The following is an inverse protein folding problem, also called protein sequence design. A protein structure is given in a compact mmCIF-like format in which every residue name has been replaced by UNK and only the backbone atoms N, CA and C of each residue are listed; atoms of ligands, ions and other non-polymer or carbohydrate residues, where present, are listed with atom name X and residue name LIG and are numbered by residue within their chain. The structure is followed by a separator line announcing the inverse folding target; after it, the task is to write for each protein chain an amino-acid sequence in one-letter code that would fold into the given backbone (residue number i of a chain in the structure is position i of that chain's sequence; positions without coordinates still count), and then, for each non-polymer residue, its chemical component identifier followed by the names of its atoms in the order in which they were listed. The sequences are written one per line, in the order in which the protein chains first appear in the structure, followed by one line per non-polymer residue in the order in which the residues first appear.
data_IF_826735498736
#
_entry.id   IF_826735498736
#
_cell.length_a   1.000
_cell.length_b   1.000
_cell.length_c   1.000
_cell.angle_alpha   90.00
_cell.angle_beta   90.00
_cell.angle_gamma   90.00
#
_symmetry.space_group_name_H-M   'P 1'
#
loop_
_entity.id
_entity.type
_entity.pdbx_description
1 polymer ?
#
# COMPACT_ATOMS: atom_id res chain seq x y z
N UNK A 1 -4.50 -19.51 -17.90
CA UNK A 1 -4.25 -19.03 -17.44
C UNK A 1 -3.07 -18.45 -17.13
N UNK A 2 -3.57 -17.94 -17.25
CA UNK A 2 -2.23 -17.67 -16.76
C UNK A 2 -1.73 -17.07 -15.30
N UNK A 3 -0.89 -17.61 -15.10
CA UNK A 3 -0.18 -17.20 -13.69
C UNK A 3 -0.10 -15.89 -13.69
N UNK A 4 -0.61 -15.80 -12.02
CA UNK A 4 -0.55 -14.65 -11.23
C UNK A 4 0.71 -14.47 -11.12
N UNK A 5 1.24 -13.24 -11.37
CA UNK A 5 2.76 -13.00 -11.28
C UNK A 5 2.35 -12.95 -9.19
N UNK A 6 3.42 -13.61 -8.98
CA UNK A 6 3.85 -13.49 -7.44
C UNK A 6 4.36 -12.48 -6.90
N UNK A 7 3.51 -11.50 -6.42
CA UNK A 7 4.04 -10.63 -5.52
C UNK A 7 4.81 -11.04 -4.56
N UNK A 8 5.49 -10.04 -3.73
CA UNK A 8 5.79 -10.49 -2.61
C UNK A 8 6.30 -9.07 -1.68
N UNK A 9 6.18 -9.23 -0.79
CA UNK A 9 6.71 -7.82 0.36
C UNK A 9 7.30 -7.38 -0.17
N UNK A 10 8.55 -7.91 -0.70
CA UNK A 10 9.65 -6.60 -1.41
C UNK A 10 9.16 -6.02 -2.18
N UNK A 11 8.76 -6.39 -3.40
CA UNK A 11 8.17 -5.92 -4.26
C UNK A 11 7.18 -4.35 -3.87
N UNK A 12 6.80 -4.46 -3.04
CA UNK A 12 5.86 -3.61 -2.21
C UNK A 12 6.95 -2.49 -1.58
N UNK A 13 7.47 -3.23 -1.11
CA UNK A 13 8.54 -2.20 -0.17
C UNK A 13 9.00 -1.13 -1.54
N UNK A 14 9.80 -1.66 -2.46
CA UNK A 14 10.41 -1.20 -3.18
C UNK A 14 9.34 -0.15 -4.05
N UNK A 15 8.04 -0.50 -4.22
CA UNK A 15 7.26 0.16 -4.86
C UNK A 15 6.45 1.67 -3.93
N UNK A 16 6.88 1.13 -2.46
CA UNK A 16 6.42 2.32 -1.65
C UNK A 16 7.66 3.12 -1.27
N UNK A 17 9.09 2.56 -1.44
CA UNK A 17 10.16 3.23 -1.38
C UNK A 17 10.37 4.43 -2.74
N UNK A 18 9.90 4.26 -3.61
CA UNK A 18 10.17 4.41 -5.05
C UNK A 18 9.04 5.85 -4.69
N UNK A 19 8.29 5.75 -4.41
CA UNK A 19 6.83 6.79 -4.66
C UNK A 19 6.88 7.60 -3.24
N UNK A 20 8.21 7.46 -2.17
CA UNK A 20 8.52 8.60 -0.81
C UNK A 20 7.53 7.85 0.64
N UNK A 21 7.36 7.19 0.02
CA UNK A 21 6.63 5.71 1.36
C UNK A 21 7.61 4.69 2.08
N UNK A 22 8.49 5.52 2.40
CA UNK A 22 9.74 4.49 2.91
C UNK A 22 9.25 3.50 4.49
N UNK A 23 8.60 4.18 5.10
CA UNK A 23 8.25 4.18 6.43
C UNK A 23 7.12 3.26 6.44
N UNK A 24 6.63 2.15 5.59
CA UNK A 24 5.26 1.79 5.95
C UNK A 24 5.92 -0.02 6.18
N UNK A 25 5.00 -0.68 7.38
CA UNK A 25 5.21 -1.78 7.47
C UNK A 25 4.64 -2.52 6.47
N UNK A 26 4.51 -3.32 5.88
CA UNK A 26 4.12 -4.72 5.21
C UNK A 26 3.70 -5.86 5.77
N UNK A 27 2.67 -6.45 5.76
CA UNK A 27 2.21 -8.34 6.23
C UNK A 27 1.49 -8.56 4.52
N UNK A 28 1.96 -9.83 4.89
CA UNK A 28 0.82 -10.57 3.85
C UNK A 28 0.42 -12.11 4.65
N UNK A 29 -0.46 -12.05 5.01
CA UNK A 29 -1.60 -13.19 5.64
C UNK A 29 -2.86 -13.44 4.94
N UNK A 30 -3.48 -14.35 4.33
CA UNK A 30 -4.17 -14.94 4.13
C UNK A 30 -4.80 -14.22 2.67
N UNK A 31 -3.61 -14.50 2.14
CA UNK A 31 -4.11 -13.54 0.88
C UNK A 31 -4.27 -11.91 0.86
N UNK A 32 -3.70 -11.59 2.22
CA UNK A 32 -4.34 -9.81 1.76
C UNK A 32 -2.94 -9.32 2.26
N UNK A 33 -2.39 -8.15 1.32
CA UNK A 33 -1.66 -7.51 2.13
C UNK A 33 -2.01 -6.00 3.00
N UNK A 34 -1.62 -6.23 3.72
CA UNK A 34 -1.49 -5.39 5.48
C UNK A 34 -0.35 -4.53 5.01
N UNK A 35 -0.81 -2.75 4.72
CA UNK A 35 0.01 -2.07 4.88
C UNK A 35 0.01 -1.06 5.69
N UNK A 36 0.63 -0.90 6.66
CA UNK A 36 0.31 0.14 7.68
C UNK A 36 1.52 1.28 7.80
N UNK A 37 1.23 2.64 7.73
CA UNK A 37 2.43 3.57 7.76
C UNK A 37 1.92 4.58 8.15
N UNK A 38 2.74 6.02 8.14
CA UNK A 38 2.33 7.14 8.25
C UNK A 38 2.65 8.10 7.24
N UNK A 39 2.00 9.01 6.51
CA UNK A 39 1.94 9.44 5.71
C UNK A 39 1.71 11.25 5.68
N UNK A 40 2.23 11.90 5.22
CA UNK A 40 2.35 13.31 5.02
C UNK A 40 1.21 14.27 4.40
N UNK A 41 0.71 13.60 3.30
CA UNK A 41 -0.42 14.11 2.35
C UNK A 41 -1.08 12.94 1.94
N UNK A 42 -2.49 13.28 1.19
CA UNK A 42 -3.19 12.19 0.92
C UNK A 42 -2.91 11.51 -0.57
N UNK A 43 -2.20 12.58 -0.65
CA UNK A 43 -1.95 12.33 -2.21
C UNK A 43 -0.96 11.54 -2.71
N UNK A 44 0.11 11.01 -1.50
CA UNK A 44 0.90 9.90 -1.93
C UNK A 44 0.17 9.01 -2.18
N UNK A 45 -1.09 8.84 -0.73
CA UNK A 45 -1.68 7.32 -0.95
C UNK A 45 -2.17 7.10 -2.11
N UNK A 46 -3.00 8.36 -2.63
CA UNK A 46 -3.65 8.20 -4.00
C UNK A 46 -2.99 7.35 -5.28
N UNK A 47 -1.92 7.77 -5.11
CA UNK A 47 -0.60 7.87 -6.23
C UNK A 47 -0.30 6.32 -5.87
N UNK A 48 -0.31 6.16 -4.95
CA UNK A 48 0.30 4.71 -4.95
C UNK A 48 -0.79 3.45 -5.05
N UNK A 49 -2.00 3.68 -4.46
CA UNK A 49 -2.90 3.04 -4.92
C UNK A 49 -3.14 2.88 -6.17
N UNK A 50 -3.19 3.54 -7.66
CA UNK A 50 -3.18 3.86 -8.14
C UNK A 50 -2.04 3.15 -9.39
N UNK A 51 -0.88 3.52 -8.85
CA UNK A 51 0.10 3.07 -9.20
C UNK A 51 0.12 0.99 -9.29
N UNK A 52 -0.34 0.51 -8.19
CA UNK A 52 -0.32 -0.45 -7.76
C UNK A 52 -1.38 -1.58 -8.66
N UNK A 53 -2.62 -0.81 -8.50
CA UNK A 53 -3.83 -0.90 -9.55
C UNK A 53 -3.52 -1.16 -10.71
N UNK A 54 -2.77 -0.58 -11.76
CA UNK A 54 -2.82 -0.49 -13.08
C UNK A 54 -0.90 -1.39 -12.83
N UNK A 55 -0.10 -1.55 -11.98
CA UNK A 55 1.60 -2.69 -12.31
C UNK A 55 0.85 -3.67 -11.81
N UNK A 56 0.01 -4.18 -10.40
CA UNK A 56 -0.02 -5.09 -9.74
C UNK A 56 -1.06 -5.77 -9.19
N UNK A 57 -2.14 -5.37 -10.10
CA UNK A 57 -3.81 -5.85 -9.72
C UNK A 57 -3.92 -5.74 -8.74
N UNK A 58 -3.47 -4.68 -7.43
CA UNK A 58 -4.38 -5.25 -6.43
C UNK A 58 -5.01 -4.10 -6.42
N UNK A 59 -5.93 -4.25 -5.49
CA UNK A 59 -7.32 -3.76 -4.87
C UNK A 59 -7.00 -3.16 -3.32
N UNK A 60 -7.97 -2.48 -3.22
CA UNK A 60 -8.47 -1.78 -1.52
C UNK A 60 -9.11 -3.11 -1.20
N UNK A 61 -9.19 -3.98 -0.47
CA UNK A 61 -10.23 -4.42 0.70
C UNK A 61 -10.62 -3.77 1.59
N UNK A 62 -9.46 -3.16 2.00
CA UNK A 62 -10.12 -2.03 3.25
C UNK A 62 -9.08 -0.97 3.87
N UNK A 63 -9.22 -0.06 4.10
CA UNK A 63 -8.49 1.42 4.03
C UNK A 63 -8.95 2.18 5.55
N UNK A 64 -8.25 2.38 6.34
CA UNK A 64 -8.61 2.91 7.41
C UNK A 64 -7.34 4.11 7.84
N UNK A 65 -8.01 5.44 7.60
CA UNK A 65 -7.28 6.79 7.76
C UNK A 65 -7.41 7.38 8.98
N UNK A 66 -6.64 7.61 9.66
CA UNK A 66 -6.65 8.61 11.25
C UNK A 66 -5.36 9.39 11.03
N UNK A 67 -6.32 11.33 11.02
CA UNK A 67 -5.35 12.15 10.63
C UNK A 67 -4.63 12.39 12.19
N UNK A 68 -3.70 12.55 12.33
CA UNK A 68 -3.01 12.69 13.36
C UNK A 68 -2.56 14.10 13.78
N UNK A 69 -2.35 14.68 12.54
CA UNK A 69 -1.82 16.40 12.76
C UNK A 69 -1.63 16.27 11.11
N UNK A 70 -1.78 17.91 11.05
CA UNK A 70 -2.09 18.33 9.72
C UNK A 70 -1.01 18.23 8.70
N UNK A 71 0.20 17.70 9.23
CA UNK A 71 1.18 16.98 8.56
C UNK A 71 1.53 15.14 8.73
N UNK A 72 0.42 15.02 9.62
CA UNK A 72 0.95 13.67 10.05
C UNK A 72 -0.56 12.71 9.93
N UNK A 73 -0.53 11.45 8.76
CA UNK A 73 -2.18 10.68 8.72
C UNK A 73 -1.45 9.47 8.50
N UNK A 74 -2.32 8.40 9.99
CA UNK A 74 -1.97 7.00 10.11
C UNK A 74 -2.59 6.65 9.02
N UNK A 75 -2.45 5.39 8.01
CA UNK A 75 -2.77 4.33 6.86
C UNK A 75 -2.61 3.05 7.56
N UNK A 76 -3.68 2.52 7.22
CA UNK A 76 -4.26 0.91 7.87
C UNK A 76 -4.65 0.69 6.45
N UNK A 77 -3.98 -0.20 5.32
CA UNK A 77 -4.62 -0.52 4.29
C UNK A 77 -4.48 -2.52 3.92
N UNK A 78 -5.55 -2.49 3.47
CA UNK A 78 -5.70 -4.07 3.13
C UNK A 78 -5.37 -3.85 1.77
N UNK A 79 -4.68 -4.62 1.03
CA UNK A 79 -4.74 -5.04 -0.60
C UNK A 79 -5.06 -6.50 -0.59
N UNK A 80 -5.74 -6.60 -1.91
CA UNK A 80 -5.81 -7.92 -2.29
C UNK A 80 -6.00 -8.13 -3.90
N UNK A 81 -5.61 -8.96 -4.22
CA UNK A 81 -5.83 -9.26 -5.85
C UNK A 81 -7.49 -9.05 -6.67
#
# INVERSE_FOLDING_TARGET
HFLNPQINTSDLQSDLTELGLSNFKIKYENKIFNLNGQIASIKKLTSFISYIYNSRGLVINKLHIDVISEDLISIDLDLIY
#
